data_IF_472432534665
#
_entry.id   IF_472432534665
#
_cell.length_a   1.000
_cell.length_b   1.000
_cell.length_c   1.000
_cell.angle_alpha   90.00
_cell.angle_beta   90.00
_cell.angle_gamma   90.00
#
_symmetry.space_group_name_H-M   'P 1'
#
loop_
_entity.id
_entity.type
_entity.pdbx_description
1 polymer ?
#
# COMPACT_ATOMS: atom_id res chain seq x y z
N UNK A 1 -25.64 -31.72 72.99
CA UNK A 1 -24.59 -32.01 71.95
C UNK A 1 -24.73 -30.70 71.49
N UNK A 2 -22.94 -30.03 70.83
CA UNK A 2 -23.14 -28.60 70.05
C UNK A 2 -21.70 -28.90 68.98
N UNK A 3 -22.52 -28.52 67.99
CA UNK A 3 -20.60 -28.18 66.89
C UNK A 3 -22.02 -26.94 65.93
N UNK A 4 -21.62 -26.19 66.32
CA UNK A 4 -21.81 -25.10 65.44
C UNK A 4 -20.60 -25.38 64.03
N UNK A 5 -20.42 -25.57 63.09
CA UNK A 5 -19.13 -25.33 62.23
C UNK A 5 -19.56 -23.95 61.33
N UNK A 6 -18.76 -22.97 61.23
CA UNK A 6 -18.30 -21.65 60.69
C UNK A 6 -17.48 -22.04 60.15
N UNK A 7 -17.25 -22.06 58.32
CA UNK A 7 -16.49 -21.69 57.43
C UNK A 7 -16.69 -20.49 56.11
N UNK A 8 -16.52 -19.85 55.33
CA UNK A 8 -16.70 -18.78 55.37
C UNK A 8 -17.27 -18.29 53.80
N UNK A 9 -18.26 -17.73 53.56
CA UNK A 9 -18.81 -17.41 52.21
C UNK A 9 -17.72 -16.38 51.68
N UNK A 10 -16.63 -16.79 50.94
CA UNK A 10 -15.43 -15.97 50.05
C UNK A 10 -16.54 -15.19 49.29
N UNK A 11 -16.23 -13.97 49.42
CA UNK A 11 -17.16 -12.61 48.68
C UNK A 11 -16.68 -12.79 47.02
N UNK A 12 -17.86 -13.36 46.42
CA UNK A 12 -17.65 -12.74 45.22
C UNK A 12 -17.47 -11.74 44.55
N UNK A 13 -17.15 -10.57 45.05
CA UNK A 13 -17.07 -9.48 44.71
C UNK A 13 -15.92 -9.08 43.74
N UNK A 14 -14.85 -9.68 44.15
CA UNK A 14 -13.90 -9.34 43.54
C UNK A 14 -13.36 -10.24 42.16
N UNK A 15 -13.47 -10.87 41.71
CA UNK A 15 -13.47 -11.27 40.78
C UNK A 15 -13.62 -11.45 39.33
N UNK A 16 -14.99 -10.61 39.17
CA UNK A 16 -15.61 -10.28 37.74
C UNK A 16 -14.85 -9.10 37.40
N UNK A 17 -13.75 -8.39 37.94
CA UNK A 17 -13.21 -6.73 37.50
C UNK A 17 -12.08 -7.33 36.67
N UNK A 18 -11.79 -8.36 36.87
CA UNK A 18 -10.31 -8.83 36.38
C UNK A 18 -10.44 -9.13 34.57
N UNK A 19 -11.78 -10.17 34.91
CA UNK A 19 -12.25 -11.00 33.41
C UNK A 19 -12.50 -9.87 32.45
N UNK A 20 -12.94 -9.16 32.91
CA UNK A 20 -13.63 -7.94 31.14
C UNK A 20 -12.53 -7.00 31.09
N UNK A 21 -11.90 -6.10 31.99
CA UNK A 21 -10.79 -5.62 31.58
C UNK A 21 -10.43 -6.32 30.51
N UNK A 22 -9.77 -7.83 30.71
CA UNK A 22 -8.79 -8.83 30.04
C UNK A 22 -9.20 -8.82 28.55
N UNK A 23 -10.37 -8.63 28.21
CA UNK A 23 -11.24 -9.26 26.90
C UNK A 23 -11.39 -7.76 26.01
N UNK A 24 -11.73 -6.74 26.96
CA UNK A 24 -11.74 -5.59 25.86
C UNK A 24 -9.97 -5.27 25.71
N UNK A 25 -9.23 -5.01 26.65
CA UNK A 25 -7.83 -5.11 26.11
C UNK A 25 -7.26 -5.48 25.34
N UNK A 26 -7.70 -7.12 25.48
CA UNK A 26 -7.10 -8.36 24.51
C UNK A 26 -7.65 -7.77 22.93
N UNK A 27 -8.55 -7.49 22.51
CA UNK A 27 -9.33 -7.33 21.48
C UNK A 27 -8.60 -6.08 20.63
N UNK A 28 -8.81 -4.61 21.79
CA UNK A 28 -7.89 -3.74 21.57
C UNK A 28 -6.30 -3.80 20.68
N UNK A 29 -6.00 -4.77 21.22
CA UNK A 29 -4.25 -5.20 21.19
C UNK A 29 -4.31 -6.01 20.04
N UNK A 30 -5.33 -6.94 20.07
CA UNK A 30 -5.14 -7.92 18.95
C UNK A 30 -5.67 -7.12 17.01
N UNK A 31 -7.07 -6.68 17.24
CA UNK A 31 -7.32 -5.87 16.35
C UNK A 31 -5.68 -4.40 16.03
N UNK A 32 -5.33 -4.20 17.09
CA UNK A 32 -4.19 -3.00 16.85
C UNK A 32 -2.87 -4.09 15.75
N UNK A 33 -2.41 -4.73 16.41
CA UNK A 33 -1.33 -5.64 15.76
C UNK A 33 -1.59 -6.20 14.66
N UNK A 34 -2.92 -6.80 14.61
CA UNK A 34 -3.22 -6.89 13.17
C UNK A 34 -3.61 -6.05 11.82
N UNK A 35 -3.76 -5.08 12.59
CA UNK A 35 -3.57 -3.86 11.60
C UNK A 35 -1.78 -3.32 10.83
N UNK A 36 -1.69 -3.60 12.05
CA UNK A 36 0.07 -3.22 11.80
C UNK A 36 0.88 -4.21 10.47
N UNK A 37 0.41 -5.59 11.09
CA UNK A 37 0.96 -6.26 10.35
C UNK A 37 0.15 -6.84 8.80
N UNK A 38 -0.96 -6.21 8.58
CA UNK A 38 -1.90 -6.33 7.54
C UNK A 38 -1.03 -5.00 6.74
N UNK A 39 -1.02 -3.76 7.18
CA UNK A 39 -0.22 -2.35 6.12
C UNK A 39 1.05 -2.58 5.80
N UNK A 40 1.84 -3.08 6.29
CA UNK A 40 2.66 -3.71 6.23
C UNK A 40 2.57 -4.68 4.75
N UNK A 41 2.04 -5.97 4.99
CA UNK A 41 1.65 -6.57 4.22
C UNK A 41 0.93 -6.38 2.89
N UNK A 42 -0.15 -5.31 3.27
CA UNK A 42 -0.18 -4.59 1.72
C UNK A 42 0.60 -3.50 1.22
N UNK A 43 1.72 -2.80 2.24
CA UNK A 43 2.35 -2.54 1.45
C UNK A 43 3.25 -2.96 0.50
N UNK A 44 3.99 -4.12 0.91
CA UNK A 44 4.71 -5.03 -0.09
C UNK A 44 3.91 -5.85 -0.81
N UNK A 45 2.79 -5.59 -0.85
CA UNK A 45 1.57 -6.55 -1.83
C UNK A 45 1.44 -5.82 -3.11
N UNK A 46 1.27 -3.91 -2.66
CA UNK A 46 0.98 -2.70 -3.40
C UNK A 46 2.55 -2.63 -3.83
N UNK A 47 3.47 -2.68 -3.51
CA UNK A 47 4.96 -2.68 -4.05
C UNK A 47 5.19 -3.68 -5.35
N UNK A 48 4.81 -4.98 -5.06
CA UNK A 48 4.90 -5.64 -6.15
C UNK A 48 4.16 -5.66 -6.60
N UNK A 49 2.71 -5.32 -7.07
CA UNK A 49 1.30 -4.76 -7.92
C UNK A 49 2.01 -4.22 -8.65
N UNK A 50 2.14 -3.07 -8.89
CA UNK A 50 2.40 -2.09 -8.85
C UNK A 50 3.76 -2.06 -10.19
N UNK A 51 4.64 -3.23 -9.84
CA UNK A 51 5.82 -3.36 -10.39
C UNK A 51 5.14 -4.36 -11.43
N UNK A 52 4.54 -5.16 -11.59
CA UNK A 52 3.61 -6.39 -12.23
C UNK A 52 2.57 -4.98 -13.50
N UNK A 53 2.31 -4.01 -12.84
CA UNK A 53 1.03 -3.47 -14.06
C UNK A 53 2.30 -2.61 -14.67
N UNK A 54 3.40 -2.54 -13.87
CA UNK A 54 4.58 -1.80 -14.73
C UNK A 54 4.95 -2.64 -16.71
N UNK A 55 4.92 -3.90 -15.85
CA UNK A 55 5.54 -5.17 -16.99
C UNK A 55 4.23 -5.44 -17.90
N UNK A 56 3.01 -5.15 -17.24
CA UNK A 56 1.73 -5.16 -17.95
C UNK A 56 1.94 -3.84 -18.94
N UNK A 57 1.75 -2.75 -18.38
CA UNK A 57 1.94 -1.68 -19.56
C UNK A 57 3.26 -1.80 -20.22
N UNK A 58 4.21 -1.77 -20.23
CA UNK A 58 5.32 -1.75 -20.90
C UNK A 58 5.09 -3.11 -22.09
N UNK A 59 4.44 -3.71 -22.01
CA UNK A 59 4.34 -5.22 -22.73
C UNK A 59 3.43 -5.18 -23.84
N UNK A 60 2.44 -4.18 -23.24
CA UNK A 60 1.07 -3.60 -24.31
C UNK A 60 1.30 -1.95 -24.82
N UNK A 61 2.70 -1.44 -24.52
CA UNK A 61 2.64 -0.16 -25.80
C UNK A 61 4.39 -0.28 -26.39
N UNK A 62 5.24 -1.47 -26.46
CA UNK A 62 6.08 -1.62 -26.81
C UNK A 62 6.73 -0.03 -27.33
N UNK A 63 7.91 0.31 -26.98
CA UNK A 63 8.67 1.60 -27.74
C UNK A 63 8.03 2.60 -27.23
N UNK A 64 7.18 2.62 -26.10
CA UNK A 64 6.71 3.90 -24.85
C UNK A 64 7.21 3.89 -23.49
N UNK A 65 7.55 5.35 -23.11
CA UNK A 65 7.74 5.29 -21.58
C UNK A 65 6.24 5.18 -21.19
N UNK A 66 6.66 4.57 -19.88
CA UNK A 66 5.53 4.30 -18.89
C UNK A 66 5.73 4.37 -17.28
N UNK A 67 4.67 4.67 -17.54
CA UNK A 67 4.57 5.42 -15.71
C UNK A 67 3.24 4.61 -15.02
N UNK A 68 2.99 4.00 -13.92
CA UNK A 68 2.39 3.78 -13.00
C UNK A 68 2.30 4.37 -11.78
N UNK A 69 1.21 4.93 -11.33
CA UNK A 69 1.26 5.79 -10.31
C UNK A 69 -0.02 5.71 -9.34
N UNK A 70 0.19 6.38 -8.40
CA UNK A 70 -0.97 6.51 -7.44
C UNK A 70 -1.18 7.85 -7.32
N UNK A 71 -2.11 8.66 -7.12
CA UNK A 71 -2.32 10.08 -7.71
C UNK A 71 -1.78 10.93 -6.57
N UNK A 72 -1.21 11.69 -6.97
CA UNK A 72 -0.52 13.08 -6.37
C UNK A 72 0.49 13.45 -7.12
N UNK A 73 0.63 14.25 -8.06
CA UNK A 73 2.35 14.43 -8.93
C UNK A 73 1.90 15.12 -10.48
N UNK A 74 2.58 16.56 -9.97
CA UNK A 74 2.52 17.34 -11.65
C UNK A 74 3.38 16.73 -12.73
N UNK A 75 2.97 16.27 -13.74
CA UNK A 75 3.30 15.50 -14.93
C UNK A 75 2.80 16.34 -16.56
N UNK A 76 3.98 16.38 -17.07
CA UNK A 76 3.75 17.03 -17.93
C UNK A 76 3.90 16.17 -19.56
N UNK A 77 3.45 15.01 -19.97
CA UNK A 77 3.56 14.16 -21.03
C UNK A 77 3.04 14.56 -22.32
N UNK A 78 3.73 13.90 -23.15
CA UNK A 78 3.51 14.55 -24.76
C UNK A 78 2.94 13.48 -25.17
N UNK A 79 1.62 13.11 -25.93
CA UNK A 79 1.42 12.08 -26.60
C UNK A 79 0.82 10.75 -25.94
N UNK A 80 0.29 10.71 -24.37
CA UNK A 80 0.10 10.17 -23.56
C UNK A 80 -0.79 9.11 -23.56
N UNK A 81 -1.14 7.89 -23.79
CA UNK A 81 -2.16 7.13 -23.14
C UNK A 81 -2.99 7.27 -21.99
N UNK A 82 -3.72 6.85 -21.35
CA UNK A 82 -4.12 6.98 -20.48
C UNK A 82 -4.89 5.61 -19.69
N UNK A 83 -4.53 5.09 -18.55
CA UNK A 83 -5.88 3.86 -18.48
C UNK A 83 -5.85 3.95 -16.55
N UNK A 84 -7.12 3.82 -15.77
CA UNK A 84 -6.99 3.92 -14.17
C UNK A 84 -6.84 2.37 -14.14
N UNK A 85 -6.13 1.82 -12.91
CA UNK A 85 -5.59 0.59 -13.05
C UNK A 85 -6.22 0.16 -11.03
N UNK A 86 -6.79 -0.41 -11.04
CA UNK A 86 -7.13 -0.94 -9.37
C UNK A 86 -6.55 -2.09 -8.52
N UNK A 87 -5.88 -1.36 -7.92
CA UNK A 87 -5.31 -2.20 -6.77
C UNK A 87 -6.72 -2.76 -5.53
N UNK A 88 -6.31 -4.21 -6.04
CA UNK A 88 -7.61 -4.49 -4.26
C UNK A 88 -6.57 -5.43 -3.70
N UNK A 89 -6.27 -5.10 -2.60
CA UNK A 89 -5.21 -5.65 -1.16
C UNK A 89 -5.76 -6.40 -0.70
N UNK A 90 -5.13 -7.40 0.24
CA UNK A 90 -5.53 -8.65 0.67
C UNK A 90 -6.20 -8.10 1.90
N UNK A 91 -6.25 -6.60 2.12
CA UNK A 91 -7.07 -6.59 3.36
C UNK A 91 -8.38 -6.21 2.98
N UNK A 92 -8.55 -5.74 2.18
CA UNK A 92 -9.90 -5.61 1.40
C UNK A 92 -9.52 -4.00 0.91
N UNK A 93 -8.73 -3.21 1.38
CA UNK A 93 -8.63 -1.91 1.01
C UNK A 93 -8.75 -1.97 -0.95
N UNK A 94 -9.39 -0.56 -1.73
CA UNK A 94 -9.11 0.11 -2.95
C UNK A 94 -7.66 0.91 -3.00
N UNK A 95 -7.08 1.16 -3.60
CA UNK A 95 -6.52 1.93 -4.88
C UNK A 95 -6.63 2.07 -5.70
N UNK A 96 -6.78 3.48 -6.26
CA UNK A 96 -6.65 3.76 -7.69
C UNK A 96 -5.35 4.46 -8.37
N UNK A 97 -4.37 3.39 -9.52
CA UNK A 97 -3.56 4.02 -9.97
C UNK A 97 -3.73 4.41 -11.35
N UNK A 98 -3.16 5.58 -11.97
CA UNK A 98 -3.20 5.84 -13.14
C UNK A 98 -1.85 5.46 -14.02
N UNK A 99 -2.46 4.44 -15.19
CA UNK A 99 -0.95 3.76 -15.86
C UNK A 99 -1.10 5.15 -17.09
N UNK A 100 0.30 5.58 -17.65
CA UNK A 100 0.49 6.72 -18.56
C UNK A 100 1.73 5.64 -19.47
N UNK A 101 1.05 6.10 -20.62
CA UNK A 101 2.27 5.43 -21.69
C UNK A 101 2.56 6.32 -22.99
N UNK A 102 3.48 7.20 -23.30
CA UNK A 102 3.82 8.43 -23.34
C UNK A 102 5.03 8.27 -23.80
N UNK A 103 5.32 9.61 -25.33
CA UNK A 103 6.62 9.45 -25.33
C UNK A 103 7.63 10.63 -24.62
N UNK A 104 7.68 11.34 -24.69
CA UNK A 104 8.45 12.30 -23.68
C UNK A 104 7.72 13.02 -23.09
N UNK A 105 8.78 13.69 -22.14
CA UNK A 105 8.10 14.39 -20.33
C UNK A 105 8.49 14.70 -19.07
N UNK A 106 8.37 15.16 -18.29
CA UNK A 106 8.54 15.43 -16.98
C UNK A 106 8.48 14.87 -15.97
N UNK A 107 8.47 14.51 -14.82
CA UNK A 107 7.62 13.49 -14.17
C UNK A 107 8.50 14.29 -12.75
N UNK A 108 7.98 14.90 -11.81
CA UNK A 108 8.67 15.33 -10.15
C UNK A 108 8.11 14.25 -9.50
N UNK A 109 8.71 12.98 -9.14
CA UNK A 109 8.49 12.25 -7.82
C UNK A 109 8.79 12.92 -6.49
N UNK A 110 7.61 13.36 -6.07
CA UNK A 110 7.31 13.40 -4.47
C UNK A 110 6.93 12.08 -3.65
N UNK A 111 6.75 11.08 -4.45
CA UNK A 111 6.49 9.53 -3.86
C UNK A 111 7.84 9.20 -2.85
N UNK A 112 8.09 7.67 -1.83
CA UNK A 112 8.49 7.27 -1.02
C UNK A 112 9.90 6.72 -1.86
N UNK A 113 10.42 7.22 -3.05
CA UNK A 113 11.52 6.51 -3.55
C UNK A 113 11.48 5.16 -3.86
N UNK A 114 10.85 4.37 -2.65
CA UNK A 114 10.20 3.13 -3.58
C UNK A 114 9.02 3.02 -4.70
N UNK A 115 8.88 1.55 -4.33
CA UNK A 115 7.65 1.31 -5.76
C UNK A 115 5.96 0.98 -5.32
N UNK A 116 6.30 1.49 -4.05
CA UNK A 116 4.74 1.37 -3.35
C UNK A 116 3.89 2.07 -4.23
N UNK A 117 4.13 3.66 -4.28
CA UNK A 117 3.06 4.85 -5.03
C UNK A 117 3.40 4.68 -6.43
N UNK A 118 4.11 4.11 -7.22
CA UNK A 118 4.98 4.35 -8.43
C UNK A 118 6.01 3.63 -8.56
N UNK A 119 6.02 3.41 -9.70
CA UNK A 119 6.88 2.66 -11.15
C UNK A 119 6.62 3.34 -12.20
N UNK A 120 8.10 3.21 -13.19
CA UNK A 120 8.19 3.60 -14.46
C UNK A 120 9.63 3.51 -15.18
N UNK A 121 9.66 2.78 -16.33
CA UNK A 121 10.35 2.14 -17.56
C UNK A 121 10.03 3.18 -18.35
N UNK A 122 11.48 2.93 -19.55
CA UNK A 122 11.59 3.44 -20.58
C UNK A 122 13.13 4.13 -20.70
N UNK A 123 13.24 5.15 -21.58
CA UNK A 123 14.32 5.79 -22.06
C UNK A 123 14.36 7.27 -20.54
N UNK A 124 15.05 7.41 -19.89
CA UNK A 124 15.24 8.42 -18.89
C UNK A 124 16.27 8.77 -18.50
N UNK A 125 16.51 10.00 -17.92
CA UNK A 125 17.57 11.04 -17.13
C UNK A 125 16.91 10.64 -15.88
N UNK A 126 17.63 10.38 -14.98
CA UNK A 126 17.19 11.10 -13.21
C UNK A 126 17.98 11.78 -12.68
N UNK A 127 17.35 12.92 -12.14
CA UNK A 127 18.26 13.72 -10.81
C UNK A 127 17.57 13.71 -9.89
N UNK A 128 17.82 13.05 -8.88
CA UNK A 128 17.36 12.91 -7.49
C UNK A 128 15.38 12.71 -7.42
N UNK A 129 14.83 13.52 -7.65
CA UNK A 129 13.39 13.67 -7.41
C UNK A 129 13.06 13.75 -8.44
N UNK A 130 13.43 14.42 -9.73
CA UNK A 130 13.35 14.73 -11.36
C UNK A 130 13.35 13.87 -12.31
N UNK A 131 12.93 13.20 -12.99
CA UNK A 131 13.11 11.96 -14.11
C UNK A 131 12.69 13.09 -15.21
N UNK A 132 13.32 12.85 -16.50
CA UNK A 132 13.30 13.87 -17.87
C UNK A 132 13.17 12.17 -18.31
N UNK A 133 11.89 11.79 -19.31
CA UNK A 133 12.18 10.82 -19.90
C UNK A 133 11.95 11.73 -21.66
N UNK A 134 13.06 10.25 -22.36
CA UNK A 134 13.59 11.30 -23.38
C UNK A 134 12.71 10.20 -24.52
N UNK A 135 12.34 10.87 -25.92
CA UNK A 135 11.76 10.06 -26.66
C UNK A 135 12.23 8.76 -26.71
N UNK A 136 11.80 7.21 -26.97
CA UNK A 136 12.63 6.66 -27.64
C UNK A 136 13.35 6.51 -29.25
N UNK A 137 14.45 6.41 -29.63
CA UNK A 137 14.89 6.83 -30.86
C UNK A 137 14.87 5.54 -31.02
N UNK A 138 13.64 5.18 -32.15
CA UNK A 138 14.10 4.16 -33.39
C UNK A 138 15.77 4.46 -33.95
N UNK A 139 16.30 3.74 -33.63
CA UNK A 139 17.45 3.41 -34.90
C UNK A 139 16.84 2.74 -36.31
N UNK A 140 16.40 3.57 -37.28
CA UNK A 140 16.29 3.71 -38.35
C UNK A 140 16.79 2.35 -39.52
#
# INVERSE_FOLDING_TARGET
MAAAVLLPIATQAGQSILQEVSGNLMNLVSNGIKQLFNNKADQAFRSGWTQQQLGIQAAKYPGKNILVIFTKHQQNFTNSQVEQLVCECPSGDKYIYTGYAFEEGDLTNEGDGGYLNWAFTGHFDRNGNKVHFNKHVELG
#
